data_IF_883215002475
#
_entry.id   IF_883215002475
#
_cell.length_a   1.000
_cell.length_b   1.000
_cell.length_c   1.000
_cell.angle_alpha   90.00
_cell.angle_beta   90.00
_cell.angle_gamma   90.00
#
_symmetry.space_group_name_H-M   'P 1'
#
loop_
_entity.id
_entity.type
_entity.pdbx_description
1 polymer ?
#
# COMPACT_ATOMS: atom_id res chain seq x y z
N UNK A 1 -32.88 5.08 6.50
CA UNK A 1 -32.48 3.88 7.00
C UNK A 1 -30.69 4.10 6.88
N UNK A 2 -30.33 4.02 8.54
CA UNK A 2 -28.35 3.66 8.11
C UNK A 2 -28.30 2.64 7.40
N UNK A 3 -27.64 2.39 6.69
CA UNK A 3 -27.07 1.58 5.58
C UNK A 3 -26.57 0.83 6.46
N UNK A 4 -26.26 -0.79 7.10
CA UNK A 4 -24.95 -1.66 7.48
C UNK A 4 -23.79 -1.34 6.84
N UNK A 5 -23.30 -0.46 6.43
CA UNK A 5 -21.98 0.14 5.98
C UNK A 5 -21.24 -0.43 6.34
N UNK A 6 -20.21 -1.30 6.10
CA UNK A 6 -18.53 -1.40 6.57
C UNK A 6 -17.68 -0.28 7.32
N UNK A 7 -17.02 -0.09 8.17
CA UNK A 7 -16.30 0.94 8.06
C UNK A 7 -14.92 1.56 7.18
N UNK A 8 -14.52 0.39 6.64
CA UNK A 8 -13.66 0.19 5.00
C UNK A 8 -13.71 -0.85 4.46
N UNK A 9 -12.50 -0.84 3.51
CA UNK A 9 -11.98 -2.11 2.67
C UNK A 9 -10.24 -1.86 2.71
N UNK A 10 -9.86 -3.15 2.61
CA UNK A 10 -8.65 -3.63 2.84
C UNK A 10 -8.07 -4.27 1.61
N UNK A 11 -7.40 -3.70 0.87
CA UNK A 11 -6.62 -4.45 -0.50
C UNK A 11 -5.15 -4.56 0.27
N UNK A 12 -4.54 -5.84 0.29
CA UNK A 12 -3.56 -6.17 0.56
C UNK A 12 -2.48 -6.89 -1.18
N UNK A 13 -1.61 -6.39 -0.92
CA UNK A 13 -1.09 -6.67 -2.48
C UNK A 13 0.26 -7.04 -2.45
N UNK A 14 0.60 -7.92 -2.42
CA UNK A 14 2.33 -8.84 -2.16
C UNK A 14 2.83 -9.31 -3.47
N UNK A 15 4.34 -8.44 -3.96
CA UNK A 15 4.53 -8.36 -5.55
C UNK A 15 5.69 -8.99 -5.28
N UNK A 16 5.91 -10.26 -5.78
CA UNK A 16 7.38 -11.10 -5.64
C UNK A 16 7.97 -10.53 -7.19
N UNK A 17 9.59 -10.58 -6.91
CA UNK A 17 10.49 -10.36 -8.32
C UNK A 17 10.66 -9.20 -8.77
N UNK A 18 9.97 -7.83 -8.48
CA UNK A 18 10.05 -6.51 -8.69
C UNK A 18 11.29 -6.38 -9.07
N UNK A 19 11.16 -5.36 -10.37
CA UNK A 19 12.39 -5.17 -10.97
C UNK A 19 12.95 -3.52 -10.13
N UNK A 20 12.16 -2.93 -9.76
CA UNK A 20 12.46 -1.74 -9.00
C UNK A 20 11.94 -1.23 -7.66
N UNK A 21 11.96 -2.49 -6.56
CA UNK A 21 11.63 -2.39 -5.31
C UNK A 21 12.21 -1.54 -4.60
N UNK A 22 13.41 -1.15 -4.66
CA UNK A 22 13.80 -0.24 -4.20
C UNK A 22 14.54 1.03 -4.24
N UNK A 23 13.30 1.54 -5.29
CA UNK A 23 13.21 2.82 -5.80
C UNK A 23 12.58 3.88 -5.02
N UNK A 24 13.26 4.69 -4.30
CA UNK A 24 12.63 5.63 -3.76
C UNK A 24 11.52 6.47 -4.20
N UNK A 25 11.64 7.23 -4.99
CA UNK A 25 11.42 8.33 -5.99
C UNK A 25 9.72 7.48 -6.50
N UNK A 26 10.26 6.12 -7.04
CA UNK A 26 9.10 5.52 -7.61
C UNK A 26 7.72 5.35 -6.78
N UNK A 27 8.36 4.79 -5.36
CA UNK A 27 7.90 4.82 -3.94
C UNK A 27 6.97 5.68 -3.78
N UNK A 28 7.82 6.93 -3.69
CA UNK A 28 7.04 7.92 -3.56
C UNK A 28 6.16 8.62 -4.48
N UNK A 29 6.26 8.17 -5.64
CA UNK A 29 5.18 8.14 -7.48
C UNK A 29 4.22 7.60 -7.06
N UNK A 30 4.29 6.24 -6.63
CA UNK A 30 3.30 5.24 -6.29
C UNK A 30 2.43 5.58 -4.92
N UNK A 31 2.76 6.02 -4.03
CA UNK A 31 2.38 6.67 -2.75
C UNK A 31 1.30 7.94 -3.22
N UNK A 32 1.89 8.62 -4.03
CA UNK A 32 1.15 10.33 -4.24
C UNK A 32 0.16 10.17 -5.46
N UNK A 33 0.14 8.52 -6.33
CA UNK A 33 -0.51 8.50 -7.77
C UNK A 33 -1.84 7.91 -7.44
N UNK A 34 -1.47 6.59 -6.63
CA UNK A 34 -2.30 6.05 -6.59
C UNK A 34 -3.81 6.02 -5.79
N UNK A 35 -3.96 7.05 -4.72
CA UNK A 35 -5.13 7.05 -4.04
C UNK A 35 -6.12 8.20 -5.32
N UNK A 36 -5.89 8.89 -6.09
CA UNK A 36 -6.43 10.10 -7.21
C UNK A 36 -6.61 8.77 -8.25
N UNK A 37 -6.38 7.48 -8.65
CA UNK A 37 -6.11 6.62 -9.32
C UNK A 37 -7.71 6.09 -8.68
N UNK A 38 -7.31 5.15 -7.69
CA UNK A 38 -8.17 4.53 -7.25
C UNK A 38 -9.83 5.63 -6.16
N UNK A 39 -9.87 6.86 -6.91
CA UNK A 39 -10.71 8.12 -6.78
C UNK A 39 -10.41 8.49 -4.94
N UNK A 40 -9.61 8.48 -4.43
CA UNK A 40 -9.64 9.14 -2.94
C UNK A 40 -8.60 10.14 -3.22
N UNK A 41 -8.99 11.08 -2.04
CA UNK A 41 -8.52 12.28 -1.40
C UNK A 41 -7.59 11.96 -0.49
N UNK A 42 -6.01 12.51 -0.75
CA UNK A 42 -4.98 12.92 -0.06
C UNK A 42 -5.20 13.39 1.21
N UNK A 43 -4.94 13.44 2.27
CA UNK A 43 -4.81 14.07 3.70
C UNK A 43 -3.47 15.09 3.42
N UNK A 44 -2.19 14.37 2.98
CA UNK A 44 -1.04 15.83 2.24
C UNK A 44 -0.63 14.53 1.76
N UNK A 45 1.00 15.15 1.70
CA UNK A 45 2.09 14.40 0.73
C UNK A 45 2.35 12.82 1.44
N UNK A 46 2.93 11.81 0.62
CA UNK A 46 3.85 10.57 1.11
C UNK A 46 4.89 11.10 1.62
N UNK A 47 5.12 10.38 2.92
CA UNK A 47 6.28 10.17 3.69
C UNK A 47 6.94 8.62 3.16
N UNK A 48 8.06 9.22 2.60
CA UNK A 48 9.06 7.56 2.06
C UNK A 48 10.39 7.56 2.37
N UNK A 49 10.88 6.75 3.50
CA UNK A 49 12.10 6.50 4.29
C UNK A 49 12.93 5.28 3.62
N UNK A 50 14.35 5.56 3.25
CA UNK A 50 14.70 4.73 3.04
C UNK A 50 14.81 3.95 4.23
N UNK A 51 15.32 2.56 4.43
CA UNK A 51 15.10 1.78 5.90
C UNK A 51 16.92 1.83 5.81
N UNK A 52 17.24 2.70 6.67
CA UNK A 52 18.90 2.74 6.79
C UNK A 52 19.00 1.69 7.86
N UNK A 53 20.09 0.80 8.22
CA UNK A 53 20.73 0.12 8.69
C UNK A 53 21.22 0.47 10.30
N UNK A 54 19.99 0.54 10.56
CA UNK A 54 19.97 1.86 12.17
C UNK A 54 20.36 0.25 13.27
N UNK A 55 20.19 -0.89 12.68
CA UNK A 55 20.76 -2.20 12.97
C UNK A 55 22.22 -2.46 12.45
N UNK A 56 23.14 -1.62 12.94
CA UNK A 56 24.39 -1.84 12.68
C UNK A 56 24.80 -2.96 13.33
N UNK A 57 24.48 -4.38 13.01
CA UNK A 57 24.91 -5.80 13.18
C UNK A 57 25.73 -5.55 11.96
N UNK A 58 27.00 -5.49 11.79
CA UNK A 58 27.45 -6.58 10.77
C UNK A 58 27.04 -7.74 10.02
N UNK A 59 26.49 -7.48 9.19
CA UNK A 59 25.83 -8.76 8.18
C UNK A 59 24.15 -8.06 7.83
N UNK A 60 23.71 -7.31 8.52
CA UNK A 60 22.31 -6.73 8.00
C UNK A 60 21.90 -6.26 6.49
N UNK A 61 21.88 -7.45 5.68
CA UNK A 61 21.72 -7.24 4.35
C UNK A 61 20.12 -7.13 4.21
N UNK A 62 19.20 -6.11 5.03
CA UNK A 62 18.04 -5.84 4.73
C UNK A 62 17.52 -4.14 4.62
N UNK A 63 18.34 -4.03 3.12
CA UNK A 63 18.14 -2.87 2.41
C UNK A 63 16.20 -2.79 1.99
N UNK A 64 15.43 -1.34 2.22
CA UNK A 64 14.30 -1.40 1.27
C UNK A 64 14.15 0.15 1.44
N UNK A 65 12.57 0.43 1.28
CA UNK A 65 12.03 1.65 1.23
C UNK A 65 10.59 1.11 2.21
N UNK A 66 10.10 1.99 3.09
CA UNK A 66 8.94 2.04 4.08
C UNK A 66 7.88 3.33 3.70
N UNK A 67 7.09 3.59 3.26
CA UNK A 67 5.84 4.88 2.94
C UNK A 67 5.18 4.37 3.41
N UNK A 68 3.85 5.76 3.46
CA UNK A 68 2.71 6.03 4.06
C UNK A 68 2.53 7.28 3.34
N UNK A 69 1.08 6.82 2.88
CA UNK A 69 -0.21 8.13 2.51
C UNK A 69 -1.35 7.90 3.64
N UNK A 70 -1.39 9.08 4.49
CA UNK A 70 -3.04 9.64 4.84
C UNK A 70 -3.89 9.98 3.82
N UNK A 71 -4.63 9.18 3.90
CA UNK A 71 -5.88 9.52 3.46
C UNK A 71 -7.48 9.92 4.71
N UNK A 72 -8.51 10.38 4.47
CA UNK A 72 -9.60 10.69 5.53
C UNK A 72 -9.87 9.39 6.08
N UNK A 73 -9.42 9.43 7.00
CA UNK A 73 -9.67 8.45 8.21
C UNK A 73 -9.41 6.52 7.74
N UNK A 74 -8.25 6.96 7.00
CA UNK A 74 -7.67 5.40 6.63
C UNK A 74 -6.40 6.14 5.94
N UNK A 75 -5.15 5.19 4.83
CA UNK A 75 -4.32 5.22 4.50
C UNK A 75 -3.88 3.71 3.54
N UNK A 76 -2.78 4.60 2.60
CA UNK A 76 -2.21 3.32 1.95
C UNK A 76 -0.55 3.01 3.16
N UNK A 77 -0.17 2.08 2.32
CA UNK A 77 1.46 1.66 3.10
C UNK A 77 2.37 0.72 2.14
N UNK A 78 3.60 1.43 2.13
CA UNK A 78 4.24 0.75 1.06
C UNK A 78 5.57 -0.02 2.08
N UNK A 79 5.90 -1.38 1.70
CA UNK A 79 6.94 -1.70 2.47
C UNK A 79 7.56 -2.55 1.49
N UNK A 80 9.43 -2.34 1.14
CA UNK A 80 10.16 -3.61 0.06
C UNK A 80 10.98 -4.08 0.63
N UNK A 81 11.48 -5.45 0.47
CA UNK A 81 12.85 -5.93 0.60
C UNK A 81 13.26 -6.11 -0.58
N UNK A 82 14.53 -5.32 -0.07
CA UNK A 82 15.70 -4.93 -1.53
C UNK A 82 15.84 -6.08 -2.11
N UNK A 83 16.71 -6.83 -1.13
CA UNK A 83 17.09 -8.20 -1.41
C UNK A 83 16.22 -9.46 -2.27
N UNK A 84 15.30 -9.69 -1.79
CA UNK A 84 13.96 -10.16 -2.58
C UNK A 84 12.61 -9.94 -3.63
N UNK A 85 13.33 -8.53 -3.52
CA UNK A 85 12.69 -8.11 -5.16
C UNK A 85 10.96 -7.76 -4.59
N UNK A 86 11.15 -7.95 -3.18
CA UNK A 86 9.18 -7.86 -3.09
C UNK A 86 9.22 -6.19 -2.65
N UNK A 87 7.68 -6.34 -3.22
CA UNK A 87 7.42 -5.16 -2.54
C UNK A 87 5.73 -5.24 -1.93
N UNK A 88 5.68 -5.39 -0.81
CA UNK A 88 4.12 -5.31 -0.12
C UNK A 88 3.52 -3.73 -0.22
N UNK A 89 2.06 -3.91 -0.50
CA UNK A 89 1.12 -2.16 -0.31
C UNK A 89 -0.35 -2.91 0.55
N UNK A 90 -0.21 -2.10 1.46
CA UNK A 90 -2.06 -2.11 1.91
C UNK A 90 -2.18 -1.11 1.37
N UNK A 91 -3.93 -1.08 0.72
CA UNK A 91 -4.49 -0.06 0.50
C UNK A 91 -5.82 -0.56 1.16
N UNK A 92 -5.75 0.84 2.69
CA UNK A 92 -7.19 0.67 3.02
C UNK A 92 -7.46 2.30 2.94
N UNK A 93 -9.24 2.25 2.60
CA UNK A 93 -9.72 3.25 2.45
C UNK A 93 -11.21 3.00 2.72
N UNK A 94 -12.39 3.81 3.63
CA UNK A 94 -13.38 4.17 4.05
C UNK A 94 -14.66 4.07 2.59
N UNK A 95 -14.09 3.98 1.22
CA UNK A 95 -14.98 3.59 0.40
C UNK A 95 -14.89 2.57 -0.36
N UNK A 96 -15.91 2.11 -0.90
CA UNK A 96 -15.13 0.79 -1.86
C UNK A 96 -14.19 1.53 -3.22
N UNK A 97 -13.84 0.67 -3.93
CA UNK A 97 -12.69 1.52 -4.87
C UNK A 97 -12.59 -0.02 -5.95
N UNK A 98 -12.13 0.33 -6.90
CA UNK A 98 -11.80 -1.36 -7.88
C UNK A 98 -10.70 -1.40 -8.00
N UNK A 99 -10.73 -2.78 -7.02
CA UNK A 99 -9.78 -3.91 -6.82
C UNK A 99 -8.35 -3.82 -8.75
N UNK A 100 -9.02 -4.00 -9.73
CA UNK A 100 -8.25 -4.56 -10.57
C UNK A 100 -7.83 -3.14 -10.93
N UNK A 101 -8.11 -2.35 -10.89
CA UNK A 101 -7.34 -0.50 -10.60
C UNK A 101 -6.06 -0.42 -10.00
N UNK A 102 -6.50 -0.78 -9.15
CA UNK A 102 -5.25 -0.74 -8.58
C UNK A 102 -4.17 -1.51 -8.42
N UNK A 103 -4.83 -3.02 -8.50
CA UNK A 103 -3.52 -4.25 -8.75
C UNK A 103 -2.33 -3.64 -10.04
N UNK A 104 -3.64 -3.60 -11.36
CA UNK A 104 -2.45 -2.90 -12.10
C UNK A 104 -1.97 -1.90 -12.32
N UNK A 105 -2.54 -1.01 -11.62
CA UNK A 105 -1.52 0.38 -11.26
C UNK A 105 -0.21 -0.22 -10.79
N UNK A 106 -0.43 -1.19 -9.59
CA UNK A 106 1.02 -1.51 -8.70
C UNK A 106 1.75 -2.31 -9.95
N UNK A 107 1.29 -3.16 -10.67
CA UNK A 107 1.89 -4.38 -11.87
C UNK A 107 2.78 -3.55 -12.47
N UNK A 108 1.74 -2.46 -13.12
CA UNK A 108 2.85 -1.83 -14.14
C UNK A 108 3.73 -1.38 -13.64
N UNK A 109 3.58 -0.63 -12.29
CA UNK A 109 4.94 0.34 -12.02
C UNK A 109 6.23 -0.59 -11.41
N UNK A 110 5.67 -1.86 -11.29
CA UNK A 110 6.54 -2.91 -10.03
C UNK A 110 7.52 -3.87 -11.17
N UNK A 111 6.47 -4.29 -11.80
CA UNK A 111 6.65 -5.33 -12.72
C UNK A 111 7.02 -7.16 -12.69
N UNK A 112 6.10 -7.39 -11.00
CA UNK A 112 6.26 -8.13 -10.14
C UNK A 112 5.95 -9.46 -11.72
N UNK A 113 6.92 -10.46 -11.14
CA UNK A 113 6.77 -12.01 -12.07
C UNK A 113 5.31 -12.59 -11.61
N UNK A 114 4.80 -12.41 -9.96
CA UNK A 114 4.30 -13.36 -9.34
C UNK A 114 3.57 -12.04 -8.59
N UNK A 115 2.28 -12.15 -8.03
CA UNK A 115 1.44 -11.32 -7.38
C UNK A 115 0.28 -12.10 -6.58
N UNK A 116 -0.11 -11.83 -5.31
CA UNK A 116 -0.38 -12.08 -3.73
C UNK A 116 -1.66 -11.18 -3.84
N UNK A 117 -3.17 -11.19 -3.94
CA UNK A 117 -3.79 -10.43 -3.30
C UNK A 117 -4.45 -10.88 -2.48
N UNK A 118 -4.91 -10.03 -1.18
CA UNK A 118 -6.27 -10.59 -0.12
C UNK A 118 -6.98 -9.39 -0.21
N UNK A 119 -8.43 -9.86 -0.13
CA UNK A 119 -9.87 -8.40 0.27
C UNK A 119 -9.71 -8.35 1.83
N UNK A 120 -10.34 -7.49 2.47
CA UNK A 120 -10.90 -7.49 3.65
C UNK A 120 -11.88 -6.52 3.84
N UNK A 121 -12.62 -6.75 4.20
CA UNK A 121 -14.20 -5.94 4.71
C UNK A 121 -13.86 -5.73 6.06
N UNK A 122 -13.01 -4.22 6.30
CA UNK A 122 -12.84 -3.94 8.20
C UNK A 122 -14.29 -3.27 8.30
N UNK A 123 -14.51 -3.33 9.75
CA UNK A 123 -15.89 -2.89 10.91
C UNK A 123 -16.68 -3.48 10.12
N UNK A 124 -17.15 -5.25 9.86
CA UNK A 124 -18.59 -5.07 8.99
C UNK A 124 -19.55 -4.66 10.32
N UNK A 125 -19.87 -4.55 11.03
CA UNK A 125 -20.53 -3.94 12.51
C UNK A 125 -20.41 -2.77 12.36
N UNK A 126 -19.61 -1.72 11.73
CA UNK A 126 -19.82 -0.08 12.18
C UNK A 126 -21.10 0.20 11.94
N UNK A 127 -21.58 0.49 10.88
CA UNK A 127 -23.19 0.64 10.60
C UNK A 127 -24.16 0.22 11.87
N UNK A 128 -23.33 -0.66 12.57
CA UNK A 128 -24.86 -0.79 13.48
C UNK A 128 -24.76 -0.36 14.99
N UNK A 129 -23.15 0.43 14.91
CA UNK A 129 -22.73 1.77 15.97
C UNK A 129 -23.84 2.46 15.96
N UNK A 130 -24.08 2.90 17.46
CA UNK A 130 -25.05 3.70 17.93
C UNK A 130 -25.23 5.23 17.28
#
# INVERSE_FOLDING_TARGET
>A
MKKDKPFGYSLLIDMYDCENANDLALGYFVLDNLPAVIGMAKQGPPIVIRGQEYLKKEGSEKGGISGWIALIESGIQLHTIREKKFVSIDIYTCKEFDQKVAIEFCKKHYSPKKVEVNFLIRGKEYGKIN
#
